data_IF_391930111140
#
_entry.id   IF_391930111140
#
_cell.length_a   1.000
_cell.length_b   1.000
_cell.length_c   1.000
_cell.angle_alpha   90.00
_cell.angle_beta   90.00
_cell.angle_gamma   90.00
#
_symmetry.space_group_name_H-M   'P 1'
#
loop_
_entity.id
_entity.type
_entity.pdbx_description
1 polymer ?
#
# COMPACT_ATOMS: atom_id res chain seq x y z
N UNK A 1 6.61 13.25 -5.78
CA UNK A 1 6.60 11.25 -5.80
C UNK A 1 5.94 11.17 -7.36
N UNK A 2 6.94 11.17 -8.36
CA UNK A 2 6.04 10.14 -9.56
C UNK A 2 6.49 8.79 -9.89
N UNK A 3 4.96 8.10 -10.02
CA UNK A 3 5.33 6.58 -10.54
C UNK A 3 4.62 6.54 -11.89
N UNK A 4 5.43 5.74 -12.59
CA UNK A 4 5.23 5.28 -13.52
C UNK A 4 4.92 4.28 -13.97
N UNK A 5 4.07 3.79 -15.41
CA UNK A 5 3.29 2.89 -15.37
C UNK A 5 4.38 1.24 -15.16
N UNK A 6 3.96 -0.11 -15.09
CA UNK A 6 5.36 -0.73 -15.17
C UNK A 6 5.88 -1.09 -16.72
N UNK A 7 6.97 -0.85 -16.46
CA UNK A 7 8.28 -0.85 -17.81
C UNK A 7 9.49 -2.01 -17.41
N UNK A 8 9.54 -2.34 -18.63
CA UNK A 8 10.87 -3.72 -18.68
C UNK A 8 12.52 -2.95 -19.62
N UNK A 9 12.77 -3.12 -18.90
CA UNK A 9 14.47 -3.01 -19.97
C UNK A 9 14.71 -4.65 -20.76
N UNK A 10 14.64 -4.77 -21.75
CA UNK A 10 15.30 -6.02 -22.25
C UNK A 10 16.80 -5.76 -22.12
N UNK A 11 17.53 -7.10 -22.52
CA UNK A 11 18.60 -6.81 -22.36
C UNK A 11 19.59 -6.12 -23.24
N UNK A 12 19.20 -6.28 -24.81
CA UNK A 12 19.13 -5.27 -26.00
C UNK A 12 17.74 -5.00 -26.67
N UNK A 13 17.74 -3.79 -26.74
CA UNK A 13 16.01 -3.03 -27.52
C UNK A 13 16.28 -1.75 -25.99
N UNK A 14 15.16 -1.38 -26.47
CA UNK A 14 14.28 -0.03 -25.85
C UNK A 14 13.66 -0.35 -24.62
N UNK A 15 13.44 0.48 -23.60
CA UNK A 15 12.33 0.19 -22.37
C UNK A 15 10.53 0.09 -23.08
N UNK A 16 9.89 -0.80 -22.66
CA UNK A 16 9.17 -1.01 -23.04
C UNK A 16 7.89 -1.70 -22.58
N UNK A 17 6.20 -1.35 -22.29
CA UNK A 17 5.56 -1.94 -21.68
C UNK A 17 5.57 -3.39 -21.24
N UNK A 18 5.38 -3.67 -19.37
CA UNK A 18 5.05 -4.94 -19.22
C UNK A 18 3.82 -4.95 -18.80
N UNK A 19 3.05 -5.99 -19.58
CA UNK A 19 2.16 -6.73 -19.62
C UNK A 19 1.75 -7.60 -18.35
N UNK A 20 0.73 -7.91 -17.73
CA UNK A 20 0.51 -8.70 -16.22
C UNK A 20 0.66 -10.33 -17.12
N UNK A 21 -0.11 -10.38 -18.20
CA UNK A 21 0.20 -11.75 -18.75
C UNK A 21 1.37 -12.30 -19.04
N UNK A 22 2.35 -11.35 -19.39
CA UNK A 22 3.68 -11.39 -19.66
C UNK A 22 4.80 -11.76 -18.14
N UNK A 23 4.14 -10.46 -17.30
CA UNK A 23 4.95 -10.86 -16.16
C UNK A 23 5.08 -12.14 -14.99
N UNK A 24 3.23 -13.36 -15.72
CA UNK A 24 3.20 -14.26 -15.23
C UNK A 24 4.50 -15.05 -15.69
N UNK A 25 4.14 -15.25 -17.31
CA UNK A 25 4.71 -16.37 -18.09
C UNK A 25 6.26 -15.98 -18.08
N UNK A 26 7.00 -14.81 -18.06
CA UNK A 26 7.88 -15.01 -17.94
C UNK A 26 8.59 -14.94 -16.58
N UNK A 27 8.00 -14.82 -15.30
CA UNK A 27 8.75 -15.12 -14.11
C UNK A 27 9.06 -13.30 -13.93
N UNK A 28 8.64 -12.41 -14.30
CA UNK A 28 8.76 -11.35 -14.06
C UNK A 28 8.16 -10.46 -12.62
N UNK A 29 8.66 -9.72 -11.65
CA UNK A 29 7.20 -8.80 -11.11
C UNK A 29 7.02 -7.77 -11.63
N UNK A 30 5.55 -7.61 -11.71
CA UNK A 30 4.45 -6.21 -12.31
C UNK A 30 5.22 -5.29 -10.99
N UNK A 31 6.20 -4.29 -11.74
CA UNK A 31 6.41 -3.33 -10.36
C UNK A 31 6.43 -2.38 -11.54
N UNK A 32 6.20 -0.94 -11.15
CA UNK A 32 6.42 0.72 -11.20
C UNK A 32 7.41 1.01 -10.66
N UNK A 33 8.12 1.54 -11.19
CA UNK A 33 9.90 2.72 -10.52
C UNK A 33 9.39 3.66 -10.09
N UNK A 34 9.69 4.50 -9.12
CA UNK A 34 9.16 5.46 -8.29
C UNK A 34 10.56 6.24 -8.62
N UNK A 35 9.90 7.76 -8.64
CA UNK A 35 10.94 8.70 -9.02
C UNK A 35 10.44 10.13 -7.85
N UNK A 36 11.55 10.95 -7.39
CA UNK A 36 11.11 11.72 -6.17
C UNK A 36 11.94 12.95 -6.69
N UNK A 37 11.68 14.25 -6.47
CA UNK A 37 12.10 15.44 -6.67
C UNK A 37 12.80 15.84 -4.94
N UNK A 38 14.19 15.61 -4.72
CA UNK A 38 14.46 16.07 -3.71
C UNK A 38 15.35 17.77 -3.56
N UNK A 39 14.90 18.13 -2.46
CA UNK A 39 15.56 19.58 -2.23
C UNK A 39 16.80 19.79 -1.02
N UNK A 40 18.12 19.68 -1.27
CA UNK A 40 19.24 19.61 -0.41
C UNK A 40 19.11 21.15 0.21
N UNK A 41 18.96 20.90 1.36
CA UNK A 41 19.39 22.36 2.27
C UNK A 41 20.58 22.20 2.43
N UNK A 42 21.39 23.53 2.00
CA UNK A 42 23.00 23.72 2.79
C UNK A 42 22.92 24.60 3.13
N UNK A 43 22.00 24.89 4.23
CA UNK A 43 22.22 25.98 5.14
C UNK A 43 22.60 27.20 4.33
N UNK A 44 23.81 28.08 4.85
CA UNK A 44 24.08 29.58 4.22
C UNK A 44 24.29 29.62 2.76
N UNK A 45 24.75 27.77 2.06
CA UNK A 45 24.93 28.26 0.85
C UNK A 45 23.58 28.17 -0.02
N UNK A 46 22.55 28.00 0.42
CA UNK A 46 20.83 27.99 -0.41
C UNK A 46 20.64 26.47 -0.22
N UNK A 47 19.55 26.50 -1.43
CA UNK A 47 18.83 25.44 -1.69
C UNK A 47 19.48 24.72 -3.05
N UNK A 48 19.66 23.23 -2.93
CA UNK A 48 19.91 22.73 -4.39
C UNK A 48 18.67 22.29 -4.75
N UNK A 49 18.09 22.13 -6.11
CA UNK A 49 16.95 20.86 -6.63
C UNK A 49 17.18 19.68 -7.31
N UNK A 50 17.15 18.73 -7.15
CA UNK A 50 17.44 17.40 -7.44
C UNK A 50 15.93 16.82 -8.43
N UNK A 51 15.82 16.65 -9.01
CA UNK A 51 14.72 16.53 -9.52
C UNK A 51 14.77 14.57 -10.45
N UNK A 52 13.51 14.08 -10.30
CA UNK A 52 13.70 13.16 -10.76
C UNK A 52 14.71 11.94 -10.32
N UNK A 53 14.73 11.81 -8.81
CA UNK A 53 16.04 10.49 -8.24
C UNK A 53 15.25 9.48 -8.36
N UNK A 54 15.49 8.18 -8.97
CA UNK A 54 15.19 6.78 -8.72
C UNK A 54 15.26 6.29 -7.44
N UNK A 55 14.23 6.41 -6.87
CA UNK A 55 13.93 5.55 -5.38
C UNK A 55 13.95 3.82 -5.01
N UNK A 56 13.42 3.81 -6.40
CA UNK A 56 13.40 2.17 -6.34
C UNK A 56 11.89 1.85 -7.04
N UNK A 57 11.52 0.18 -6.86
CA UNK A 57 10.57 -0.75 -7.50
C UNK A 57 9.23 -0.88 -6.57
N UNK A 58 8.01 -0.63 -6.72
CA UNK A 58 7.05 -0.93 -6.23
C UNK A 58 5.87 -2.00 -6.93
N UNK A 59 5.67 -2.87 -6.53
CA UNK A 59 4.35 -4.09 -6.81
C UNK A 59 3.00 -2.99 -7.16
N UNK A 60 2.61 -2.62 -8.69
CA UNK A 60 1.34 -2.55 -9.05
C UNK A 60 0.53 -3.61 -9.00
N UNK A 61 -0.54 -2.98 -8.52
CA UNK A 61 -1.81 -3.89 -8.07
C UNK A 61 -2.72 -3.95 -9.17
N UNK A 62 -2.92 -5.23 -9.93
CA UNK A 62 -3.84 -5.21 -11.17
C UNK A 62 -5.13 -4.37 -10.58
N UNK A 63 -5.90 -3.70 -11.79
CA UNK A 63 -6.91 -3.25 -11.93
C UNK A 63 -6.87 -1.26 -11.33
N UNK A 64 -5.14 -0.94 -10.45
CA UNK A 64 -4.95 0.16 -10.24
C UNK A 64 -4.80 1.49 -11.82
N UNK A 65 -5.19 2.35 -11.30
CA UNK A 65 -4.68 3.31 -12.27
C UNK A 65 -3.19 3.16 -12.79
N UNK A 66 -2.30 2.76 -12.20
CA UNK A 66 -1.24 2.48 -12.69
C UNK A 66 -1.06 0.85 -13.31
N UNK A 67 -1.91 0.06 -14.00
CA UNK A 67 -2.05 -0.91 -14.29
C UNK A 67 -2.55 -0.06 -15.80
N UNK A 68 -1.44 -1.48 -16.75
CA UNK A 68 -1.73 -0.81 -18.42
C UNK A 68 -3.13 -1.44 -18.58
N UNK A 69 -3.79 -2.48 -18.01
CA UNK A 69 -5.25 -2.79 -18.17
C UNK A 69 -5.94 -1.88 -17.21
N UNK A 70 -6.09 -1.45 -16.52
CA UNK A 70 -6.83 -0.16 -16.05
C UNK A 70 -8.08 0.79 -17.17
N UNK A 71 -6.65 1.13 -18.69
CA UNK A 71 -7.28 2.01 -19.51
C UNK A 71 -7.77 1.06 -20.95
N UNK A 72 -7.80 0.10 -20.60
CA UNK A 72 -8.30 -1.00 -21.61
C UNK A 72 -9.88 -1.78 -21.54
N UNK A 73 -10.57 -1.57 -22.71
CA UNK A 73 -11.73 -2.10 -23.18
C UNK A 73 -11.82 -3.70 -22.87
N UNK A 74 -12.98 -3.97 -22.74
CA UNK A 74 -12.71 -5.68 -22.21
C UNK A 74 -12.61 -6.29 -23.32
N UNK A 75 -12.88 -6.09 -24.47
CA UNK A 75 -12.42 -6.54 -25.86
C UNK A 75 -10.95 -6.68 -26.11
N UNK A 76 -10.48 -5.29 -25.70
CA UNK A 76 -9.02 -5.35 -25.86
C UNK A 76 -8.44 -5.97 -24.86
N UNK A 77 -8.69 -6.41 -23.65
CA UNK A 77 -8.08 -7.16 -22.13
C UNK A 77 -8.06 -8.42 -22.53
N UNK A 78 -9.41 -8.85 -23.39
CA UNK A 78 -9.38 -10.70 -23.90
C UNK A 78 -8.88 -10.42 -24.90
N UNK A 79 -8.88 -9.54 -26.05
CA UNK A 79 -7.23 -9.95 -27.03
C UNK A 79 -5.80 -9.95 -26.67
N UNK A 80 -5.17 -9.57 -25.36
CA UNK A 80 -4.22 -9.10 -24.42
C UNK A 80 -4.35 -11.10 -23.70
N UNK A 81 -5.28 -11.46 -23.45
CA UNK A 81 -5.00 -12.95 -22.96
C UNK A 81 -5.82 -12.64 -21.46
N UNK A 82 -5.92 -11.65 -21.16
CA UNK A 82 -6.47 -11.34 -20.06
C UNK A 82 -8.20 -12.18 -19.52
N UNK A 83 -8.08 -12.57 -18.35
CA UNK A 83 -9.94 -12.79 -18.41
C UNK A 83 -10.86 -11.90 -17.85
N UNK A 84 -11.50 -11.98 -17.64
CA UNK A 84 -13.25 -10.73 -17.72
C UNK A 84 -13.29 -11.23 -16.29
N UNK A 85 -13.18 -12.54 -16.21
CA UNK A 85 -14.24 -13.13 -14.55
C UNK A 85 -13.44 -13.05 -13.36
N UNK A 86 -11.45 -12.31 -14.00
CA UNK A 86 -10.73 -12.69 -12.84
C UNK A 86 -11.01 -11.33 -11.67
N UNK A 87 -11.62 -11.18 -10.36
CA UNK A 87 -11.54 -9.87 -9.70
C UNK A 87 -9.92 -9.69 -9.82
N UNK A 88 -9.89 -8.30 -10.37
CA UNK A 88 -8.30 -7.38 -9.89
C UNK A 88 -8.41 -7.31 -8.18
N UNK A 89 -6.87 -6.50 -8.15
CA UNK A 89 -7.03 -6.66 -6.57
C UNK A 89 -5.59 -7.56 -5.78
N UNK A 90 -4.89 -8.12 -6.66
CA UNK A 90 -3.79 -8.96 -6.36
C UNK A 90 -2.29 -8.66 -7.09
N UNK A 91 -1.54 -9.06 -6.73
CA UNK A 91 0.51 -8.49 -7.10
C UNK A 91 0.55 -9.17 -7.80
N UNK A 92 1.72 -9.44 -8.68
CA UNK A 92 2.09 -10.15 -9.79
C UNK A 92 3.63 -10.34 -9.15
N UNK A 93 4.44 -11.33 -8.47
CA UNK A 93 5.70 -10.79 -7.97
C UNK A 93 6.37 -12.19 -8.43
N UNK A 94 7.62 -12.24 -8.77
CA UNK A 94 8.47 -13.27 -9.53
C UNK A 94 7.52 -13.98 -10.54
N UNK A 95 6.46 -13.90 -10.87
CA UNK A 95 5.46 -14.77 -11.84
C UNK A 95 4.45 -15.61 -11.41
N UNK A 96 4.54 -15.37 -9.84
CA UNK A 96 3.51 -15.29 -8.68
C UNK A 96 2.46 -14.78 -8.12
N UNK A 97 1.28 -14.82 -8.28
CA UNK A 97 0.24 -14.01 -8.25
C UNK A 97 0.24 -13.71 -6.21
N UNK A 98 -0.04 -13.01 -5.73
CA UNK A 98 0.50 -12.35 -4.54
C UNK A 98 -1.12 -11.38 -4.15
N UNK A 99 -1.83 -12.12 -2.97
CA UNK A 99 -2.61 -11.30 -2.41
C UNK A 99 -2.53 -10.92 -1.05
N UNK A 100 -2.45 -9.49 -0.29
CA UNK A 100 -2.29 -8.64 0.81
C UNK A 100 -3.61 -9.38 1.40
N UNK A 101 -3.84 -10.29 2.54
CA UNK A 101 -5.26 -10.71 3.37
C UNK A 101 -5.06 -9.13 4.28
N UNK A 102 -6.32 -8.87 4.23
CA UNK A 102 -6.82 -7.79 5.57
C UNK A 102 -6.57 -8.34 6.67
N UNK A 103 -5.76 -7.51 7.97
CA UNK A 103 -6.08 -7.87 9.05
C UNK A 103 -6.63 -7.05 9.81
N UNK A 104 -7.60 -7.78 10.58
CA UNK A 104 -8.36 -6.60 11.34
C UNK A 104 -7.51 -6.49 12.50
N UNK A 105 -8.04 -4.80 13.21
CA UNK A 105 -7.34 -4.00 14.08
C UNK A 105 -8.11 -3.00 14.96
N UNK A 106 -8.11 -3.05 16.13
CA UNK A 106 -8.90 -2.18 16.60
C UNK A 106 -8.53 -0.90 16.28
N UNK A 107 -9.92 0.22 16.29
CA UNK A 107 -10.18 1.20 15.45
C UNK A 107 -9.29 2.38 16.56
N UNK A 108 -8.20 2.62 15.81
CA UNK A 108 -7.26 4.12 16.13
C UNK A 108 -7.97 5.23 16.75
N UNK A 109 -8.01 6.23 17.83
CA UNK A 109 -8.19 7.02 18.34
C UNK A 109 -10.01 7.29 18.98
N UNK A 110 -10.36 5.98 18.96
CA UNK A 110 -11.18 5.64 19.87
C UNK A 110 -11.22 4.77 21.52
N UNK A 111 -12.14 5.55 22.28
CA UNK A 111 -12.37 4.40 23.51
C UNK A 111 -12.91 3.46 23.52
N UNK A 112 -12.26 2.29 24.09
CA UNK A 112 -13.15 0.84 23.77
C UNK A 112 -13.14 0.55 25.38
N UNK A 113 -14.08 0.12 25.56
CA UNK A 113 -14.05 -0.41 27.40
C UNK A 113 -14.94 -1.95 27.06
N UNK A 114 -13.38 -2.09 27.83
CA UNK A 114 -14.27 -3.68 27.73
C UNK A 114 -13.94 -4.96 29.81
N UNK A 115 -14.57 -5.14 29.83
CA UNK A 115 -14.51 -6.18 30.98
C UNK A 115 -13.16 -6.68 31.44
N UNK A 116 -12.82 -6.05 32.15
CA UNK A 116 -11.24 -6.38 33.34
C UNK A 116 -11.61 -8.21 33.24
N UNK A 117 -10.53 -8.46 34.24
CA UNK A 117 -10.54 -9.96 34.76
C UNK A 117 -11.05 -10.47 35.89
N UNK A 118 -11.40 -9.38 36.90
CA UNK A 118 -12.69 -9.44 37.85
C UNK A 118 -13.47 -8.79 37.94
N UNK A 119 -14.77 -9.60 38.36
CA UNK A 119 -16.13 -8.96 38.20
C UNK A 119 -16.57 -7.63 38.80
N UNK A 120 -16.97 -6.55 38.05
CA UNK A 120 -17.01 -5.08 38.48
C UNK A 120 -15.64 -4.76 37.47
N UNK A 121 -14.85 -5.50 37.37
CA UNK A 121 -13.24 -4.51 36.29
C UNK A 121 -13.91 -4.05 35.28
N UNK A 122 -13.52 -2.67 34.57
CA UNK A 122 -13.45 -2.03 33.78
C UNK A 122 -12.59 -1.66 33.77
N UNK A 123 -12.36 -1.94 31.52
CA UNK A 123 -10.68 -1.45 31.43
C UNK A 123 -11.01 -0.46 29.79
N UNK A 124 -10.56 0.44 29.93
CA UNK A 124 -10.76 1.82 28.72
C UNK A 124 -9.34 1.75 27.84
N UNK A 125 -9.46 1.01 26.80
CA UNK A 125 -8.18 0.85 25.83
C UNK A 125 -8.36 2.10 24.72
N UNK A 126 -7.46 2.76 24.82
CA UNK A 126 -6.97 3.61 23.31
C UNK A 126 -6.08 3.00 22.34
N UNK A 127 -5.87 2.67 21.26
CA UNK A 127 -5.03 2.67 20.32
C UNK A 127 -4.92 3.62 19.52
N UNK A 128 -3.40 4.52 19.15
CA UNK A 128 -3.01 5.36 18.52
C UNK A 128 -2.30 4.85 17.08
N UNK A 129 -2.12 5.73 15.82
CA UNK A 129 -1.67 5.66 15.10
C UNK A 129 -0.13 6.09 14.60
N UNK A 130 0.18 6.81 15.65
CA UNK A 130 1.80 7.69 15.56
C UNK A 130 2.68 6.34 15.89
N UNK A 131 3.88 6.92 15.00
CA UNK A 131 5.27 6.03 15.07
C UNK A 131 5.97 6.03 16.24
N UNK A 132 5.50 6.73 17.57
CA UNK A 132 6.44 7.16 19.07
C UNK A 132 5.77 6.59 20.20
N UNK A 133 4.79 5.89 19.73
CA UNK A 133 4.35 5.07 21.63
C UNK A 133 2.71 4.39 21.17
N UNK A 134 3.20 3.03 20.60
CA UNK A 134 1.95 2.64 20.51
C UNK A 134 1.08 1.59 21.90
N UNK A 135 0.11 2.31 22.00
CA UNK A 135 -0.86 2.23 23.32
C UNK A 135 -1.06 1.88 24.68
N UNK A 136 -1.11 3.70 24.67
CA UNK A 136 -1.66 4.15 26.12
C UNK A 136 -3.18 3.06 26.77
N UNK A 137 -2.68 2.47 27.41
CA UNK A 137 -3.80 1.49 28.40
C UNK A 137 -4.07 2.03 29.72
N UNK A 138 -5.00 2.51 29.98
CA UNK A 138 -5.85 3.42 31.38
C UNK A 138 -6.73 2.52 31.92
N UNK A 139 -6.01 1.70 33.48
CA UNK A 139 -7.47 1.14 34.25
C UNK A 139 -7.87 3.02 35.20
N UNK A 140 -9.36 2.40 34.65
CA UNK A 140 -10.15 3.28 35.61
C UNK A 140 -10.90 2.20 36.45
N UNK A 141 -9.94 2.15 37.96
CA UNK A 141 -10.34 1.34 38.62
C UNK A 141 -11.53 2.68 39.61
N UNK A 142 -13.02 1.96 39.26
CA UNK A 142 -14.34 2.66 39.65
C UNK A 142 -14.50 4.54 40.22
N UNK A 143 -15.12 5.24 39.59
CA UNK A 143 -16.03 5.77 40.11
C UNK A 143 -16.90 6.37 39.41
N UNK A 144 -18.53 6.36 39.41
CA UNK A 144 -19.69 7.09 38.71
C UNK A 144 -19.85 7.04 37.61
N UNK A 145 -21.33 6.04 37.64
CA UNK A 145 -22.15 5.76 36.02
C UNK A 145 -22.33 7.15 35.60
N UNK A 146 -21.67 7.47 34.43
CA UNK A 146 -21.82 8.14 33.21
C UNK A 146 -20.60 8.53 32.40
N UNK A 147 -20.68 7.61 31.17
CA UNK A 147 -20.48 8.23 29.87
C UNK A 147 -21.66 7.28 29.45
N UNK A 148 -22.82 7.76 28.79
CA UNK A 148 -23.76 7.42 28.22
C UNK A 148 -22.95 7.92 26.81
N UNK A 149 -23.02 7.29 25.73
CA UNK A 149 -22.77 7.27 24.14
C UNK A 149 -22.14 8.35 23.45
#
# INVERSE_FOLDING_TARGET
VIANRPEIKPLIGNMRPLYPQEARNSGYSYTSDIYVDMVLNKGKMGEERIDKVFLGKVPVMLGSNLDWLSSMSEKQRKDMGESLSDPPGYFIIKGAEKVILQQEKLRPNRFMVFSGSSKGDVVCKITNNTLALSSSSFSVSEYEKSILC
#
